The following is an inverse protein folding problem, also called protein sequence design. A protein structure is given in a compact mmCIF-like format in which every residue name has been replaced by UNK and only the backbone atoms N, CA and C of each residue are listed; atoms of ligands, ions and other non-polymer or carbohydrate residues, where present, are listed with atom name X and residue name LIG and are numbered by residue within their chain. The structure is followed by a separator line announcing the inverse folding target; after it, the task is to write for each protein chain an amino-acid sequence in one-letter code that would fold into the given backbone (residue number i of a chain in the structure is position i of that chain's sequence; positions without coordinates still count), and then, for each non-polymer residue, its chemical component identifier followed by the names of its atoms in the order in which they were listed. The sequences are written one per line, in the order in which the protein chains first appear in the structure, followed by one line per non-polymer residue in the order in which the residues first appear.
data_IF_268893077129
#
_entry.id   IF_268893077129
#
_cell.length_a   1.000
_cell.length_b   1.000
_cell.length_c   1.000
_cell.angle_alpha   90.00
_cell.angle_beta   90.00
_cell.angle_gamma   90.00
#
_symmetry.space_group_name_H-M   'P 1'
#
loop_
_entity.id
_entity.type
_entity.pdbx_description
1 polymer ?
#
# COMPACT_ATOMS: atom_id res chain seq x y z
N UNK A 1 3.78 0.15 -5.54
CA UNK A 1 3.96 0.64 -6.87
C UNK A 1 3.06 1.48 -6.95
N UNK A 2 3.12 2.37 -7.91
CA UNK A 2 2.80 3.63 -8.50
C UNK A 2 1.77 3.94 -9.27
N UNK A 3 1.50 5.20 -9.39
CA UNK A 3 -0.10 4.91 -10.31
C UNK A 3 0.86 5.68 -11.53
N UNK A 4 1.83 6.23 -11.36
CA UNK A 4 2.54 7.79 -12.30
C UNK A 4 2.03 8.17 -12.97
N UNK A 5 1.15 8.65 -12.17
CA UNK A 5 0.33 10.13 -12.74
C UNK A 5 0.97 11.21 -12.10
N UNK A 6 0.34 12.78 -13.19
CA UNK A 6 0.60 13.82 -12.34
C UNK A 6 -0.35 14.42 -11.33
N UNK A 7 0.49 14.95 -10.43
CA UNK A 7 0.45 15.43 -9.05
C UNK A 7 0.62 14.11 -7.81
N UNK A 8 0.97 12.68 -8.32
CA UNK A 8 1.21 11.88 -7.06
C UNK A 8 2.40 11.95 -6.81
N UNK A 9 3.50 12.75 -6.74
CA UNK A 9 4.93 12.55 -6.21
C UNK A 9 5.02 14.47 -5.87
N UNK A 10 4.18 14.86 -6.53
CA UNK A 10 3.81 16.25 -5.52
C UNK A 10 3.10 16.58 -4.56
N UNK A 11 2.12 15.86 -4.25
CA UNK A 11 1.03 16.06 -3.62
C UNK A 11 1.27 14.19 -2.53
N UNK A 12 2.33 14.19 -2.43
CA UNK A 12 2.80 13.04 -1.26
C UNK A 12 3.13 13.64 -0.31
N UNK A 13 2.28 13.08 1.11
CA UNK A 13 2.38 13.75 2.21
C UNK A 13 1.21 14.88 2.28
N UNK A 14 0.99 15.82 1.12
CA UNK A 14 0.02 16.56 1.05
C UNK A 14 -1.02 16.20 0.69
N UNK A 15 -1.74 15.21 0.57
CA UNK A 15 -3.25 14.51 0.74
C UNK A 15 -2.77 13.17 -0.56
N UNK A 16 -1.58 12.41 -0.60
CA UNK A 16 -1.51 11.49 -1.07
C UNK A 16 -0.79 10.41 -0.32
N UNK A 17 -1.44 9.23 -0.06
CA UNK A 17 -0.47 8.68 0.73
C UNK A 17 -0.33 6.99 0.59
N UNK A 18 -0.06 6.39 0.50
CA UNK A 18 0.39 4.90 0.39
C UNK A 18 0.23 3.88 1.98
N UNK A 19 -0.30 4.43 2.95
CA UNK A 19 -0.08 4.13 4.19
C UNK A 19 -1.52 4.63 4.82
N UNK A 20 -2.90 4.06 5.00
CA UNK A 20 -3.84 3.86 5.39
C UNK A 20 -3.90 4.42 7.30
N UNK A 21 -2.55 2.86 7.61
CA UNK A 21 -2.83 3.59 9.26
C UNK A 21 -1.79 4.60 9.46
N UNK A 22 -1.38 5.16 8.60
CA UNK A 22 0.07 6.02 9.09
C UNK A 22 -0.71 7.45 9.06
N UNK A 23 -1.56 7.95 7.87
CA UNK A 23 -2.34 8.75 7.93
C UNK A 23 -3.76 9.24 7.94
N UNK A 24 -4.01 8.03 8.14
CA UNK A 24 -5.97 8.45 7.95
C UNK A 24 -6.62 8.94 8.86
N UNK A 25 -6.34 9.21 9.85
CA UNK A 25 -6.44 10.01 11.29
C UNK A 25 -6.41 11.74 10.49
N UNK A 26 -5.50 11.50 9.92
CA UNK A 26 -5.26 13.48 9.50
C UNK A 26 -6.62 13.41 8.47
N UNK A 27 -7.65 12.83 7.69
CA UNK A 27 -8.57 12.88 6.93
C UNK A 27 -9.64 12.67 7.11
N UNK A 28 -10.25 12.73 8.94
CA UNK A 28 -11.25 12.51 9.23
C UNK A 28 -12.61 13.42 9.06
N UNK A 29 -13.53 13.00 8.40
CA UNK A 29 -14.93 13.91 7.97
C UNK A 29 -14.14 14.53 6.55
N UNK A 30 -13.52 14.01 5.79
CA UNK A 30 -13.06 14.12 4.35
C UNK A 30 -13.44 13.39 3.58
N UNK A 31 -13.38 13.92 2.26
CA UNK A 31 -13.91 13.44 0.83
C UNK A 31 -12.38 12.40 0.84
N UNK A 32 -12.26 11.44 0.66
CA UNK A 32 -10.96 10.77 0.30
C UNK A 32 -11.02 9.61 -0.79
N UNK A 33 -10.28 9.04 -1.68
CA UNK A 33 -10.42 7.96 -2.67
C UNK A 33 -9.60 6.67 -2.05
N UNK A 34 -9.94 5.61 -2.33
CA UNK A 34 -8.94 4.38 -2.14
C UNK A 34 -9.01 3.95 -3.60
N UNK A 35 -7.54 3.73 -3.89
CA UNK A 35 -7.69 3.40 -5.03
C UNK A 35 -6.76 1.90 -5.24
N UNK A 36 -7.44 1.02 -5.32
CA UNK A 36 -7.19 -0.34 -5.58
C UNK A 36 -8.21 -1.21 -5.90
N UNK A 37 -8.03 -2.92 -5.59
CA UNK A 37 -9.38 -3.56 -5.61
C UNK A 37 -8.81 -4.77 -4.81
N UNK A 38 -8.18 -5.00 -4.30
CA UNK A 38 -7.64 -6.16 -3.87
C UNK A 38 -7.49 -6.19 -2.32
N UNK A 39 -7.34 -6.76 -1.51
CA UNK A 39 -7.50 -7.11 0.04
C UNK A 39 -7.10 -5.94 0.75
N UNK A 40 -6.32 -5.99 0.49
CA UNK A 40 -5.46 -4.84 0.99
C UNK A 40 -6.41 -3.28 1.12
N UNK A 41 -6.44 -3.01 -0.19
CA UNK A 41 -6.97 -1.81 -0.61
C UNK A 41 -8.62 -1.49 0.10
N UNK A 42 -9.54 -3.48 -0.31
CA UNK A 42 -10.35 -3.05 0.45
C UNK A 42 -10.59 -2.79 2.05
N UNK A 43 -9.75 -3.77 2.54
CA UNK A 43 -9.58 -3.83 4.16
C UNK A 43 -9.26 -1.90 4.58
N UNK A 44 -8.23 -1.45 3.90
CA UNK A 44 -7.80 0.04 4.65
C UNK A 44 -8.81 0.48 4.19
N UNK A 45 -10.30 0.28 3.07
CA UNK A 45 -10.99 1.54 2.92
C UNK A 45 -11.75 1.42 3.78
N UNK A 46 -12.13 0.14 4.66
CA UNK A 46 -13.13 -0.20 5.77
C UNK A 46 -12.37 0.10 6.39
N UNK A 47 -11.20 0.50 6.75
CA UNK A 47 -10.55 1.32 8.40
C UNK A 47 -10.43 2.34 8.14
N UNK A 48 -10.45 2.76 6.89
CA UNK A 48 -10.49 4.55 6.85
C UNK A 48 -12.02 4.93 6.75
N UNK A 49 -12.89 4.41 6.37
CA UNK A 49 -14.92 4.79 6.75
C UNK A 49 -14.56 4.87 8.19
N UNK A 50 -13.99 3.39 8.99
CA UNK A 50 -14.11 3.55 10.71
C UNK A 50 -13.42 4.34 10.96
N UNK A 51 -12.67 5.19 10.59
CA UNK A 51 -11.97 6.51 11.33
C UNK A 51 -12.94 7.90 10.78
N UNK A 52 -14.19 7.49 10.13
CA UNK A 52 -14.71 8.21 9.89
C UNK A 52 -14.40 9.53 8.47
N UNK A 53 -13.56 8.64 7.63
CA UNK A 53 -13.40 9.32 5.84
C UNK A 53 -14.63 8.94 5.55
N UNK A 54 -14.93 10.11 4.10
CA UNK A 54 -15.71 9.39 3.20
C UNK A 54 -15.39 9.15 2.44
N UNK A 55 -15.19 7.29 2.55
CA UNK A 55 -14.25 6.69 1.44
C UNK A 55 -15.20 6.65 0.54
N UNK A 56 -14.27 7.02 -0.98
CA UNK A 56 -14.81 6.12 -2.39
C UNK A 56 -13.46 5.30 -2.70
N UNK A 57 -14.14 4.12 -3.19
CA UNK A 57 -13.03 3.11 -3.64
C UNK A 57 -13.22 3.52 -5.23
N UNK A 58 -11.89 3.31 -6.02
CA UNK A 58 -11.49 3.78 -7.35
C UNK A 58 -11.08 2.52 -7.67
N UNK A 59 -11.80 1.82 -8.59
CA UNK A 59 -11.12 0.62 -9.31
C UNK A 59 -11.15 0.03 -10.69
N UNK A 60 -10.26 -0.02 -11.46
CA UNK A 60 -10.08 -0.18 -12.80
C UNK A 60 -10.79 -1.48 -13.17
N UNK A 61 -11.01 -2.20 -12.55
CA UNK A 61 -12.37 -3.03 -13.39
C UNK A 61 -13.63 -2.99 -13.05
N UNK A 62 -14.67 -4.22 -13.52
CA UNK A 62 -15.55 -4.39 -12.97
C UNK A 62 -16.17 -4.85 -11.98
N UNK A 63 -15.51 -5.71 -11.71
CA UNK A 63 -15.29 -5.93 -10.23
C UNK A 63 -13.97 -6.15 -9.55
N UNK A 64 -13.69 -6.73 -7.97
CA UNK A 64 -12.87 -7.03 -7.21
C UNK A 64 -12.13 -7.99 -7.44
N UNK A 65 -11.12 -8.13 -7.01
CA UNK A 65 -10.23 -9.59 -6.69
C UNK A 65 -9.97 -9.74 -5.64
N UNK A 66 -10.36 -8.94 -4.76
CA UNK A 66 -10.42 -8.79 -2.86
C UNK A 66 -11.56 -10.24 -2.68
N UNK A 67 -11.50 -10.90 -1.83
CA UNK A 67 -11.92 -12.19 -1.21
C UNK A 67 -13.69 -11.22 -0.76
N UNK A 68 -14.60 -12.15 -0.71
CA UNK A 68 -15.93 -12.06 -1.05
C UNK A 68 -16.30 -11.53 0.32
N UNK A 69 -15.96 -11.80 1.47
CA UNK A 69 -16.16 -11.05 2.68
C UNK A 69 -16.18 -10.02 2.57
N UNK A 70 -15.07 -9.52 2.57
CA UNK A 70 -14.56 -7.85 1.97
C UNK A 70 -15.47 -7.65 1.54
N UNK A 71 -15.58 -7.84 0.30
CA UNK A 71 -16.54 -7.31 -0.73
C UNK A 71 -18.03 -6.85 -0.32
N UNK A 72 -18.36 -7.57 0.79
CA UNK A 72 -19.44 -7.87 1.15
C UNK A 72 -19.35 -6.84 2.58
N UNK A 73 -18.54 -6.69 3.15
CA UNK A 73 -18.47 -5.47 4.06
C UNK A 73 -18.42 -4.05 3.71
N UNK A 74 -17.84 -3.96 2.12
CA UNK A 74 -18.00 -2.79 1.59
C UNK A 74 -19.47 -2.38 1.49
N UNK A 75 -19.96 -3.38 0.95
CA UNK A 75 -21.75 -3.10 0.58
C UNK A 75 -21.79 -2.64 2.13
N UNK A 76 -22.33 -3.25 2.97
CA UNK A 76 -23.04 -3.09 4.17
C UNK A 76 -22.62 -1.58 4.84
N UNK A 77 -21.51 -1.29 4.94
CA UNK A 77 -20.72 -0.36 5.35
C UNK A 77 -21.70 0.88 4.37
N UNK A 78 -21.65 0.81 3.00
CA UNK A 78 -23.01 1.79 1.97
C UNK A 78 -20.96 2.62 1.78
N UNK A 79 -20.02 1.96 1.78
CA UNK A 79 -18.71 2.56 1.00
C UNK A 79 -19.01 2.87 -0.62
N UNK A 80 -18.81 3.63 -1.24
CA UNK A 80 -19.34 4.36 -2.55
C UNK A 80 -17.61 3.47 -3.15
N UNK A 81 -18.48 2.73 -4.57
CA UNK A 81 -17.45 2.30 -5.37
C UNK A 81 -17.56 2.65 -6.83
N UNK A 82 -16.01 3.24 -7.41
CA UNK A 82 -16.45 3.88 -9.01
C UNK A 82 -15.62 2.56 -9.57
N UNK A 83 -16.41 1.89 -10.65
CA UNK A 83 -15.57 0.74 -11.21
C UNK A 83 -15.12 1.38 -12.79
N UNK A 84 -14.46 0.18 -13.22
CA UNK A 84 -14.14 0.95 -14.56
C UNK A 84 -13.44 1.87 -15.01
N UNK A 85 -12.38 2.77 -13.28
CA UNK A 85 -11.99 3.67 -13.92
C UNK A 85 -10.54 3.65 -12.82
N UNK A 86 -9.64 4.45 -13.72
CA UNK A 86 -8.16 4.89 -13.30
C UNK A 86 -8.04 6.19 -13.30
N UNK A 87 -7.40 6.92 -11.76
CA UNK A 87 -6.81 7.89 -12.06
C UNK A 87 -5.54 8.53 -12.80
N UNK A 88 -5.95 9.81 -13.65
CA UNK A 88 -5.18 10.27 -14.73
C UNK A 88 -4.40 11.48 -14.11
N UNK A 89 -4.60 12.33 -12.80
CA UNK A 89 -4.19 13.52 -12.49
C UNK A 89 -4.54 13.11 -11.44
N UNK A 90 -3.81 14.30 -10.84
CA UNK A 90 -4.19 14.50 -9.20
C UNK A 90 -3.61 15.70 -9.07
N UNK A 91 -4.96 16.98 -8.53
CA UNK A 91 -4.96 17.93 -8.86
C UNK A 91 -4.93 18.84 -7.48
N UNK A 92 -4.17 19.98 -7.32
CA UNK A 92 -4.49 20.95 -5.93
C UNK A 92 -3.76 22.11 -6.42
N UNK A 93 -3.56 22.88 -5.75
CA UNK A 93 -2.45 24.26 -5.33
C UNK A 93 -1.58 23.44 -3.95
N UNK A 94 -1.60 23.66 -3.16
CA UNK A 94 -1.07 23.27 -1.62
C UNK A 94 -1.37 21.51 -0.99
N UNK A 95 -2.73 21.03 -1.30
CA UNK A 95 -3.30 20.09 -0.91
C UNK A 95 -3.64 19.67 -1.71
N UNK A 96 -4.27 18.40 -1.85
CA UNK A 96 -4.86 17.87 -3.14
C UNK A 96 -6.52 17.95 -3.06
N UNK A 97 -6.86 18.93 -4.28
CA UNK A 97 -8.66 19.52 -4.32
C UNK A 97 -9.34 18.28 -5.21
N UNK A 98 -8.66 17.84 -6.42
CA UNK A 98 -9.41 17.07 -7.02
C UNK A 98 -8.71 15.63 -8.13
N UNK A 99 -8.89 15.03 -8.10
CA UNK A 99 -8.79 14.04 -9.37
C UNK A 99 -9.42 13.84 -10.64
N UNK A 100 -8.76 13.41 -11.40
CA UNK A 100 -9.35 13.20 -12.82
C UNK A 100 -9.69 11.98 -12.87
N UNK A 101 -10.37 11.21 -13.08
CA UNK A 101 -10.76 9.76 -13.48
C UNK A 101 -11.37 9.62 -15.07
N UNK A 102 -10.84 8.54 -15.47
CA UNK A 102 -10.80 7.89 -16.52
C UNK A 102 -11.79 6.97 -16.65
N UNK A 103 -12.57 6.79 -17.24
CA UNK A 103 -13.42 5.69 -17.75
C UNK A 103 -12.52 4.49 -18.54
N UNK A 104 -12.10 3.54 -17.91
CA UNK A 104 -11.71 2.77 -19.00
C UNK A 104 -12.47 2.09 -19.96
N UNK A 105 -13.49 2.29 -20.17
CA UNK A 105 -14.45 1.01 -20.86
C UNK A 105 -14.85 2.49 -22.29
N UNK A 106 -15.58 3.28 -21.69
CA UNK A 106 -16.04 4.94 -22.84
C UNK A 106 -14.41 5.70 -22.54
N UNK A 107 -13.78 6.16 -22.14
CA UNK A 107 -12.52 6.84 -22.28
C UNK A 107 -12.96 8.14 -21.39
N UNK A 108 -13.51 8.73 -21.27
CA UNK A 108 -14.48 9.76 -20.28
C UNK A 108 -13.60 10.22 -19.22
N UNK A 109 -13.40 11.43 -19.38
CA UNK A 109 -12.85 11.79 -18.13
C UNK A 109 -14.20 12.76 -17.26
N UNK A 110 -13.77 12.45 -16.27
CA UNK A 110 -14.67 13.38 -14.84
C UNK A 110 -13.63 13.84 -14.05
N UNK A 111 -14.30 14.69 -13.43
CA UNK A 111 -13.09 15.30 -12.01
C UNK A 111 -14.46 15.66 -10.90
N UNK A 112 -13.48 14.59 -9.90
CA UNK A 112 -14.06 14.03 -8.38
C UNK A 112 -13.39 15.48 -7.35
N UNK A 113 -13.92 16.12 -7.02
CA UNK A 113 -13.47 16.60 -5.66
C UNK A 113 -13.40 15.93 -4.91
N UNK A 114 -12.16 15.81 -3.96
CA UNK A 114 -11.65 15.04 -2.85
C UNK A 114 -10.42 16.06 -2.38
N UNK A 115 -10.30 15.39 -0.57
CA UNK A 115 -9.11 15.97 -0.19
C UNK A 115 -8.16 15.06 -0.07
N UNK A 116 -8.00 13.90 -0.38
CA UNK A 116 -7.15 12.83 -0.29
C UNK A 116 -7.06 11.69 -1.39
N UNK A 117 -5.81 10.94 -1.69
CA UNK A 117 -5.95 9.61 -2.59
C UNK A 117 -4.91 8.79 -2.04
N UNK A 118 -5.58 7.74 -1.56
CA UNK A 118 -4.74 6.76 -0.53
C UNK A 118 -4.54 5.71 -1.51
N UNK A 119 -3.50 5.01 -2.14
CA UNK A 119 -2.96 4.11 -3.06
C UNK A 119 -2.36 2.89 -2.63
N UNK A 120 -3.80 1.91 -3.20
CA UNK A 120 -3.13 -0.09 -2.44
C UNK A 120 -3.30 -0.66 -3.61
N UNK A 121 -2.70 -0.50 -4.70
CA UNK A 121 -2.54 -1.49 -5.70
C UNK A 121 -1.61 -2.37 -6.09
N UNK A 122 -0.79 -2.58 -4.71
CA UNK A 122 0.05 -3.77 -4.32
C UNK A 122 1.43 -3.45 -4.23
N UNK A 123 2.07 -4.29 -3.48
CA UNK A 123 4.12 -4.08 -3.47
C UNK A 123 4.85 -4.91 -4.38
N UNK A 124 5.48 -4.55 -4.83
CA UNK A 124 6.81 -5.48 -5.55
C UNK A 124 7.95 -4.77 -3.95
N UNK A 125 8.55 -5.91 -3.95
CA UNK A 125 9.67 -5.74 -3.36
C UNK A 125 10.93 -5.87 -4.20
N UNK A 126 11.93 -5.13 -3.58
CA UNK A 126 13.19 -4.72 -4.42
C UNK A 126 14.02 -5.40 -4.15
N UNK A 127 13.93 -6.65 -4.56
CA UNK A 127 14.62 -8.31 -4.16
C UNK A 127 16.18 -8.55 -5.37
N UNK A 128 16.35 -7.70 -6.52
CA UNK A 128 17.10 -8.04 -7.41
C UNK A 128 18.50 -8.42 -6.88
N UNK A 129 18.75 -7.74 -5.85
CA UNK A 129 20.24 -7.88 -5.19
C UNK A 129 20.38 -9.25 -4.73
N UNK A 130 19.53 -9.60 -3.79
CA UNK A 130 19.43 -10.68 -3.05
C UNK A 130 18.87 -11.97 -3.55
N UNK A 131 18.28 -11.42 -4.70
CA UNK A 131 18.51 -13.30 -5.86
C UNK A 131 20.00 -13.19 -6.64
N UNK A 132 20.22 -11.99 -6.61
CA UNK A 132 21.91 -12.58 -7.29
C UNK A 132 23.00 -12.63 -6.24
N UNK A 133 22.52 -12.50 -5.06
CA UNK A 133 23.41 -13.54 -3.77
C UNK A 133 22.79 -14.86 -3.72
N UNK A 134 22.12 -15.44 -4.56
CA UNK A 134 20.87 -16.15 -4.13
C UNK A 134 20.35 -17.03 -2.99
N UNK A 135 19.59 -15.78 -2.23
CA UNK A 135 18.58 -15.60 -1.44
C UNK A 135 17.20 -16.05 -1.44
N UNK A 136 17.37 -16.94 -0.89
CA UNK A 136 15.26 -17.51 -1.22
C UNK A 136 14.48 -16.38 -1.03
N UNK A 137 13.67 -16.25 -1.72
CA UNK A 137 12.88 -15.77 -2.32
C UNK A 137 10.96 -16.70 -1.59
N UNK A 138 10.00 -15.74 -1.49
CA UNK A 138 8.70 -16.92 -1.45
C UNK A 138 7.37 -16.69 -2.87
N UNK A 139 7.09 -16.54 -3.00
CA UNK A 139 6.26 -16.93 -4.26
C UNK A 139 5.93 -15.55 -4.57
N UNK A 140 6.06 -14.67 -3.95
CA UNK A 140 5.08 -12.46 -3.96
C UNK A 140 6.61 -12.24 -4.13
N UNK A 141 8.03 -12.34 -4.39
CA UNK A 141 9.16 -12.50 -4.02
C UNK A 141 9.56 -11.34 -2.94
N UNK A 142 9.23 -11.94 -1.83
CA UNK A 142 9.87 -11.10 -0.43
C UNK A 142 10.93 -12.56 -0.04
N UNK A 143 11.73 -12.02 0.51
CA UNK A 143 13.19 -12.45 1.27
C UNK A 143 12.66 -13.31 2.16
N UNK A 144 12.65 -14.64 2.22
CA UNK A 144 12.50 -15.96 3.41
C UNK A 144 13.05 -15.42 4.27
N UNK A 145 12.95 -15.10 6.06
CA UNK A 145 13.45 -15.29 6.45
C UNK A 145 13.17 -16.28 7.76
N UNK A 146 14.10 -16.80 8.94
CA UNK A 146 14.19 -17.11 10.35
C UNK A 146 13.44 -15.81 11.24
N UNK A 147 13.28 -16.40 12.34
CA UNK A 147 12.90 -15.39 13.67
C UNK A 147 13.75 -14.83 14.35
N UNK A 148 15.14 -15.00 13.58
CA UNK A 148 16.48 -14.22 14.12
C UNK A 148 16.72 -13.29 13.22
N UNK A 149 16.26 -13.20 11.84
CA UNK A 149 16.25 -12.56 10.74
C UNK A 149 17.15 -13.17 9.61
N UNK A 150 17.65 -14.15 9.67
CA UNK A 150 18.51 -14.91 9.04
C UNK A 150 18.02 -15.55 7.40
N UNK A 151 18.65 -14.95 6.57
CA UNK A 151 18.39 -16.01 5.39
C UNK A 151 19.31 -17.25 5.35
N UNK A 152 18.74 -18.22 3.97
CA UNK A 152 19.55 -19.06 3.74
C UNK A 152 21.14 -19.23 3.37
N UNK A 153 21.78 -17.68 3.29
CA UNK A 153 22.79 -17.31 3.17
C UNK A 153 23.55 -17.00 4.30
N UNK A 154 24.48 -18.01 5.13
CA UNK A 154 25.54 -17.65 6.16
C UNK A 154 25.98 -16.30 5.85
N UNK A 155 25.70 -14.92 7.25
CA UNK A 155 26.07 -13.85 7.39
C UNK A 155 25.36 -13.28 6.64
N UNK A 156 24.31 -13.20 6.28
CA UNK A 156 23.25 -12.60 5.27
C UNK A 156 21.81 -12.35 6.27
N UNK A 157 21.51 -11.13 6.39
CA UNK A 157 19.96 -10.62 7.24
C UNK A 157 19.39 -10.04 6.28
N UNK A 158 18.18 -9.90 6.71
CA UNK A 158 16.75 -8.98 6.00
C UNK A 158 15.92 -8.92 6.89
N UNK A 159 15.45 -7.66 6.78
CA UNK A 159 14.56 -6.52 7.65
C UNK A 159 14.23 -5.88 6.89
N UNK A 160 12.84 -5.87 7.47
CA UNK A 160 11.76 -4.29 6.87
C UNK A 160 10.36 -5.18 5.65
N UNK A 161 10.41 -4.44 4.69
CA UNK A 161 9.70 -4.52 3.76
C UNK A 161 9.82 -5.41 2.43
N UNK A 162 11.07 -5.65 2.60
CA UNK A 162 11.80 -6.56 1.31
C UNK A 162 11.12 -8.09 1.99
N UNK A 163 10.86 -7.84 3.26
CA UNK A 163 10.54 -9.56 3.60
C UNK A 163 9.18 -9.99 4.17
N UNK A 164 8.57 -10.86 4.33
CA UNK A 164 7.62 -11.39 4.67
C UNK A 164 6.87 -10.84 6.20
N UNK A 165 5.81 -9.89 5.99
CA UNK A 165 5.76 -9.36 7.58
C UNK A 165 4.63 -7.95 7.46
N UNK A 166 4.69 -7.65 8.73
CA UNK A 166 3.39 -5.87 8.64
C UNK A 166 4.56 -4.94 8.09
N UNK A 167 4.29 -3.92 7.09
CA UNK A 167 5.12 -3.16 6.31
C UNK A 167 4.65 -2.13 7.20
N UNK A 168 5.65 -1.39 8.52
CA UNK A 168 5.09 -1.04 8.55
C UNK A 168 7.24 -0.28 9.52
N UNK A 169 7.32 0.78 9.38
CA UNK A 169 8.47 1.33 9.78
C UNK A 169 9.31 0.91 11.54
N UNK A 170 8.07 0.85 12.44
CA UNK A 170 8.46 0.54 13.40
C UNK A 170 8.62 -1.17 13.86
N UNK A 171 8.14 -2.42 12.62
CA UNK A 171 8.16 -3.29 12.63
C UNK A 171 9.83 -3.82 11.91
N UNK A 172 9.93 -2.77 11.33
CA UNK A 172 11.69 -2.61 10.60
C UNK A 172 12.39 -2.90 11.94
N UNK A 173 12.37 -1.41 12.48
CA UNK A 173 13.42 -1.32 13.60
C UNK A 173 13.52 -2.17 14.70
N UNK A 174 12.72 -2.60 14.88
CA UNK A 174 12.42 -3.85 15.77
C UNK A 174 13.46 -5.07 15.16
N UNK A 175 13.23 -5.82 13.83
CA UNK A 175 13.51 -6.77 13.06
C UNK A 175 14.95 -5.96 13.23
N UNK A 176 15.53 -4.81 12.66
CA UNK A 176 16.84 -4.55 12.42
C UNK A 176 17.85 -5.08 14.03
N UNK A 177 17.15 -4.57 14.96
CA UNK A 177 17.62 -4.67 16.61
C UNK A 177 17.82 -6.47 16.83
N UNK A 178 17.01 -6.97 16.32
CA UNK A 178 16.82 -8.87 16.12
C UNK A 178 18.49 -9.21 15.31
N UNK A 179 18.07 -8.49 14.17
CA UNK A 179 19.57 -9.01 12.49
C UNK A 179 20.89 -8.39 13.66
N UNK A 180 20.99 -7.23 13.82
CA UNK A 180 21.99 -7.00 14.49
C UNK A 180 22.56 -7.40 15.66
N UNK A 181 21.65 -8.87 16.03
CA UNK A 181 22.09 -9.19 17.77
C UNK A 181 22.49 -10.19 17.19
N UNK A 182 21.53 -11.35 16.07
CA UNK A 182 22.33 -12.22 15.78
C UNK A 182 23.37 -12.46 14.59
N UNK A 183 23.43 -11.06 14.12
CA UNK A 183 25.26 -11.02 13.40
C UNK A 183 25.86 -10.96 14.16
N UNK A 184 25.78 -10.60 15.49
CA UNK A 184 26.92 -10.27 16.62
C UNK A 184 27.14 -11.54 16.91
N UNK A 185 26.63 -12.39 17.30
CA UNK A 185 25.93 -13.68 18.10
C UNK A 185 27.17 -14.70 16.81
N UNK A 186 26.87 -14.77 15.54
CA UNK A 186 27.03 -15.48 14.90
C UNK A 186 28.91 -15.14 14.60
N UNK A 187 29.61 -13.64 14.58
CA UNK A 187 30.61 -13.48 14.30
C UNK A 187 31.75 -14.01 15.66
N UNK A 188 30.73 -13.79 17.03
CA UNK A 188 31.47 -14.38 18.17
C UNK A 188 31.85 -15.74 18.10
N UNK A 189 30.91 -16.82 17.61
CA UNK A 189 30.88 -18.31 17.42
C UNK A 189 31.72 -18.91 16.12
N UNK A 190 32.15 -18.04 15.38
CA UNK A 190 33.03 -18.36 14.25
C UNK A 190 34.33 -17.84 14.34
#
# INVERSE_FOLDING_TARGET
MHLNVPGEEEFLGRGVSYCATCDGLFFQNRDIIMVGGGNSALQEAIYLNNLGCNVTIVHRRDEFRAQKHLQNMIKDEGINVIYNSTVEEIKGDMLVESVILKNTETQELSELPINGVFISIGYVPHTELAQQLGVDLDESGHIIIDKDQKTNIEYVYAIGDVCVGLKQWVVACGEGAVAATSAYQDIKES
#
